data_IF_885574207502
#
_entry.id   IF_885574207502
#
_cell.length_a   1.000
_cell.length_b   1.000
_cell.length_c   1.000
_cell.angle_alpha   90.00
_cell.angle_beta   90.00
_cell.angle_gamma   90.00
#
_symmetry.space_group_name_H-M   'P 1'
#
loop_
_entity.id
_entity.type
_entity.pdbx_description
1 polymer ?
#
# COMPACT_ATOMS: atom_id res chain seq x y z
N UNK A 1 -4.58 18.93 9.67
CA UNK A 1 -4.22 17.92 8.80
C UNK A 1 -2.17 17.19 8.75
N UNK A 2 -2.24 16.20 9.24
CA UNK A 2 -0.90 16.32 8.98
C UNK A 2 -0.85 14.76 8.21
N UNK A 3 -0.25 14.43 6.79
CA UNK A 3 0.39 13.12 6.85
C UNK A 3 1.69 13.39 7.05
N UNK A 4 2.81 12.45 7.47
CA UNK A 4 4.04 12.77 7.87
C UNK A 4 4.82 11.27 6.92
N UNK A 5 5.59 11.17 6.62
CA UNK A 5 6.47 9.27 6.38
C UNK A 5 7.93 9.87 7.08
N UNK A 6 7.65 8.15 7.54
CA UNK A 6 9.61 8.34 8.23
C UNK A 6 10.25 7.26 7.93
N UNK A 7 11.24 7.34 7.16
CA UNK A 7 12.74 6.66 6.71
C UNK A 7 13.60 6.85 8.12
N UNK A 8 14.05 5.76 7.74
CA UNK A 8 16.07 5.90 8.08
C UNK A 8 16.83 5.43 7.17
N UNK A 9 17.75 6.19 6.97
CA UNK A 9 18.65 6.25 5.68
C UNK A 9 19.88 5.13 6.52
N UNK A 10 19.94 4.71 7.60
CA UNK A 10 20.87 3.37 8.32
C UNK A 10 20.04 2.57 8.05
N UNK A 11 18.40 2.28 8.08
CA UNK A 11 17.98 1.25 8.29
C UNK A 11 16.76 1.25 6.70
N UNK A 12 16.96 1.19 5.37
CA UNK A 12 16.53 1.37 4.61
C UNK A 12 15.24 0.35 4.08
N UNK A 13 15.10 -0.51 5.33
CA UNK A 13 14.45 -1.74 5.06
C UNK A 13 12.91 -1.31 5.44
N UNK A 14 12.23 -0.05 5.75
CA UNK A 14 11.03 0.34 5.94
C UNK A 14 10.80 1.94 5.58
N UNK A 15 9.69 2.00 5.37
CA UNK A 15 8.82 3.01 5.70
C UNK A 15 7.42 3.33 6.55
N UNK A 16 7.21 4.37 7.05
CA UNK A 16 6.44 4.61 7.87
C UNK A 16 5.63 5.53 7.50
N UNK A 17 4.62 5.35 7.23
CA UNK A 17 2.78 6.40 7.00
C UNK A 17 2.34 6.73 8.41
N UNK A 18 2.76 7.97 8.86
CA UNK A 18 1.57 8.76 9.40
C UNK A 18 0.46 9.21 9.47
N UNK A 19 -1.14 9.41 9.69
CA UNK A 19 -1.56 10.04 9.73
C UNK A 19 -2.90 10.88 10.50
N UNK A 20 -3.04 11.96 10.63
CA UNK A 20 -3.95 12.24 11.54
C UNK A 20 -4.90 13.10 11.22
N UNK A 21 -6.42 13.21 11.39
CA UNK A 21 -7.08 14.57 11.33
C UNK A 21 -7.66 14.44 9.84
N UNK A 22 -7.33 13.22 8.49
CA UNK A 22 -7.48 13.67 7.55
C UNK A 22 -8.94 12.75 6.68
N UNK A 23 -9.46 13.53 5.97
CA UNK A 23 -10.92 13.51 5.52
C UNK A 23 -10.44 12.66 3.93
N UNK A 24 -8.71 12.41 3.64
CA UNK A 24 -8.85 12.06 2.78
C UNK A 24 -9.38 10.20 2.83
N UNK A 25 -9.98 10.10 1.89
CA UNK A 25 -10.84 8.82 1.27
C UNK A 25 -9.71 8.78 0.23
N UNK A 26 -9.18 7.51 0.38
CA UNK A 26 -8.14 6.72 -0.65
C UNK A 26 -9.11 6.16 -2.05
N UNK A 27 -8.20 6.46 -3.30
CA UNK A 27 -9.21 5.66 -4.68
C UNK A 27 -8.53 4.35 -3.58
N UNK A 28 -9.48 3.32 -5.00
CA UNK A 28 -8.72 1.94 -4.79
C UNK A 28 -7.10 2.02 -5.53
N UNK A 29 -6.25 1.39 -4.47
CA UNK A 29 -4.88 1.75 -4.65
C UNK A 29 -4.28 0.13 -4.61
N UNK A 30 -2.94 -0.11 -4.79
CA UNK A 30 -2.18 -1.35 -3.80
C UNK A 30 -0.82 -0.72 -3.64
N UNK A 31 -0.27 -1.65 -2.96
CA UNK A 31 0.76 -1.55 -2.46
C UNK A 31 1.86 -2.89 -2.95
N UNK A 32 3.24 -2.96 -3.49
CA UNK A 32 4.24 -3.67 -3.95
C UNK A 32 4.55 -3.79 -2.80
N UNK A 33 4.63 -3.52 -1.32
CA UNK A 33 5.07 -3.97 -0.45
C UNK A 33 4.29 -3.98 0.34
N UNK A 34 4.47 -5.08 1.81
CA UNK A 34 3.71 -5.58 2.60
C UNK A 34 3.51 -4.41 3.64
N UNK A 35 2.06 -4.09 3.28
CA UNK A 35 2.33 -2.67 4.15
C UNK A 35 1.09 -3.12 5.81
N UNK A 36 1.44 -2.90 6.72
CA UNK A 36 1.08 -3.37 7.97
C UNK A 36 0.10 -1.56 8.59
N UNK A 37 -0.73 -1.73 8.81
CA UNK A 37 -1.51 -0.29 9.67
C UNK A 37 -1.97 -0.79 10.78
N UNK A 38 -1.88 -0.23 12.08
CA UNK A 38 -2.19 -0.08 13.29
C UNK A 38 -2.83 1.38 13.42
N UNK A 39 -4.16 1.09 14.00
CA UNK A 39 -5.33 2.06 13.70
C UNK A 39 -5.22 2.52 15.35
N UNK A 40 -5.14 4.08 15.81
CA UNK A 40 -4.98 4.70 16.80
C UNK A 40 -6.31 5.09 17.37
N UNK A 41 -6.81 5.78 16.64
CA UNK A 41 -8.20 6.43 16.81
C UNK A 41 -8.90 6.28 15.75
N UNK A 42 -10.92 6.46 15.94
CA UNK A 42 -11.60 6.57 14.89
C UNK A 42 -11.43 4.94 14.09
N UNK A 43 -12.59 5.36 13.01
CA UNK A 43 -12.73 3.83 12.46
C UNK A 43 -12.66 4.32 10.93
N UNK A 44 -12.45 3.54 9.91
CA UNK A 44 -12.44 3.15 8.23
C UNK A 44 -13.05 1.97 7.87
N UNK A 45 -13.98 2.76 6.63
CA UNK A 45 -14.65 1.67 6.21
C UNK A 45 -13.22 1.46 5.35
N UNK A 46 -12.82 0.01 4.42
CA UNK A 46 -11.65 -0.43 4.17
C UNK A 46 -12.20 -1.43 3.35
N UNK A 47 -12.50 -0.93 1.90
CA UNK A 47 -12.97 -1.73 0.49
C UNK A 47 -11.98 -2.61 -0.13
N UNK A 48 -12.19 -3.42 -0.37
CA UNK A 48 -11.59 -4.73 -1.03
C UNK A 48 -11.88 -5.60 -1.57
N UNK A 49 -11.28 -6.47 -2.83
CA UNK A 49 -12.21 -7.27 -3.34
C UNK A 49 -12.64 -8.43 -2.10
N UNK A 50 -12.38 -9.04 -1.68
CA UNK A 50 -12.90 -9.94 -0.42
C UNK A 50 -14.32 -9.37 0.39
N UNK A 51 -14.66 -8.18 0.28
CA UNK A 51 -15.58 -7.48 0.67
C UNK A 51 -15.67 -6.24 1.76
N UNK A 52 -16.07 -5.63 2.44
CA UNK A 52 -16.02 -4.12 3.04
C UNK A 52 -15.59 -4.67 4.20
N UNK A 53 -14.58 -4.08 4.81
CA UNK A 53 -14.86 -3.96 6.70
C UNK A 53 -14.66 -3.06 7.31
N UNK A 54 -14.40 -3.12 8.87
CA UNK A 54 -14.06 -2.01 9.75
C UNK A 54 -12.61 -2.19 10.33
N UNK A 55 -11.98 -0.87 9.72
CA UNK A 55 -10.76 -0.72 10.77
C UNK A 55 -11.02 0.11 11.72
N UNK A 56 -10.55 -0.30 13.08
CA UNK A 56 -10.99 -0.03 14.11
C UNK A 56 -9.34 0.08 15.36
N UNK A 57 -9.57 0.74 16.06
CA UNK A 57 -8.56 0.57 17.44
C UNK A 57 -7.97 -0.25 17.90
N UNK A 58 -8.31 -1.53 17.79
CA UNK A 58 -8.53 -3.01 18.66
C UNK A 58 -8.07 -3.65 17.41
N UNK A 59 -7.36 -3.25 15.59
CA UNK A 59 -7.04 -4.24 14.75
C UNK A 59 -5.49 -3.83 14.24
N UNK A 60 -5.16 -4.82 14.09
CA UNK A 60 -4.09 -4.31 12.91
C UNK A 60 -4.73 -4.88 11.64
N UNK A 61 -4.65 -4.15 11.03
CA UNK A 61 -4.80 -4.29 9.19
C UNK A 61 -3.42 -5.09 8.30
N UNK A 62 -3.10 -5.94 7.68
CA UNK A 62 -1.80 -6.28 6.79
C UNK A 62 -2.47 -6.38 5.81
N UNK A 63 -2.21 -5.72 4.62
CA UNK A 63 -2.12 -5.71 3.14
C UNK A 63 -1.20 -6.34 2.80
N UNK A 64 -1.55 -7.39 1.82
CA UNK A 64 -0.33 -8.61 1.30
C UNK A 64 0.03 -7.27 -0.23
N UNK A 65 1.07 -7.56 -0.38
CA UNK A 65 1.25 -7.08 -1.93
C UNK A 65 0.70 -7.12 -2.61
N UNK A 66 0.06 -6.01 -3.72
CA UNK A 66 -1.04 -6.14 -4.64
C UNK A 66 -2.30 -6.25 -4.64
N UNK A 67 -2.81 -6.34 -3.41
CA UNK A 67 -3.92 -6.27 -2.58
C UNK A 67 -4.47 -4.88 -3.17
N UNK A 68 -5.43 -4.56 -4.10
CA UNK A 68 -6.23 -3.46 -3.89
C UNK A 68 -7.24 -2.92 -2.87
N UNK A 69 -7.25 -1.78 -1.73
CA UNK A 69 -8.15 -1.30 -1.42
C UNK A 69 -8.24 -0.09 -1.32
N UNK A 70 -9.46 0.16 -0.71
CA UNK A 70 -9.73 2.20 -0.25
C UNK A 70 -9.91 2.21 1.23
N UNK A 71 -9.64 3.63 0.88
CA UNK A 71 -9.52 3.38 3.06
C UNK A 71 -10.84 4.96 3.12
N UNK A 72 -11.67 4.67 3.57
CA UNK A 72 -12.86 5.87 3.39
C UNK A 72 -13.05 5.98 5.68
N UNK A 73 -12.54 6.98 6.07
CA UNK A 73 -12.95 7.51 7.14
C UNK A 73 -13.93 7.83 7.54
N UNK A 74 -14.85 6.93 8.50
CA UNK A 74 -16.23 7.42 9.00
C UNK A 74 -16.06 8.35 10.22
N UNK A 75 -15.12 8.64 10.62
CA UNK A 75 -14.78 9.95 11.77
C UNK A 75 -13.66 10.37 11.41
N UNK A 76 -13.57 10.99 10.27
CA UNK A 76 -12.09 12.29 9.82
C UNK A 76 -11.84 12.77 10.74
N UNK A 77 -12.31 13.48 11.63
CA UNK A 77 -11.99 14.16 12.70
C UNK A 77 -11.23 13.71 14.08
N UNK A 78 -11.29 12.85 14.42
CA UNK A 78 -10.98 11.52 14.94
C UNK A 78 -10.16 10.36 14.49
N UNK A 79 -9.98 9.98 13.31
CA UNK A 79 -9.02 9.41 12.33
C UNK A 79 -7.69 9.60 12.54
N UNK A 80 -6.38 8.64 13.32
CA UNK A 80 -5.23 8.40 12.94
C UNK A 80 -4.99 6.84 13.06
N UNK A 81 -3.95 6.94 11.98
CA UNK A 81 -3.09 5.59 11.97
C UNK A 81 -1.79 5.43 11.52
N UNK A 82 -1.23 4.56 11.97
CA UNK A 82 0.94 4.49 11.38
C UNK A 82 0.40 3.12 10.71
N UNK A 83 1.06 3.18 9.05
CA UNK A 83 1.27 2.19 8.62
C UNK A 83 2.79 1.76 8.33
N UNK A 84 3.47 0.50 8.74
CA UNK A 84 4.48 0.35 7.95
C UNK A 84 4.53 -0.44 6.61
N UNK A 85 5.29 0.28 5.92
CA UNK A 85 5.68 -0.47 4.37
C UNK A 85 6.92 -1.57 4.41
N UNK A 86 7.15 -2.30 4.25
CA UNK A 86 8.14 -3.24 4.18
C UNK A 86 8.30 -4.23 3.00
N UNK A 87 9.57 -3.57 2.03
CA UNK A 87 9.61 -4.59 1.11
C UNK A 87 9.21 -5.87 0.61
N UNK A 88 8.77 -6.99 0.55
CA UNK A 88 8.73 -8.21 0.52
C UNK A 88 9.76 -9.39 0.38
N UNK A 89 10.99 -8.65 -0.29
CA UNK A 89 12.27 -9.28 -0.46
C UNK A 89 13.20 -9.01 0.63
N UNK A 90 12.94 -8.83 1.58
CA UNK A 90 13.94 -8.55 2.61
C UNK A 90 13.49 -9.86 3.43
N UNK A 91 12.27 -10.37 3.32
CA UNK A 91 12.41 -11.61 4.09
C UNK A 91 12.34 -12.55 3.38
N UNK A 92 13.39 -13.65 4.19
CA UNK A 92 12.75 -15.74 3.24
C UNK A 92 11.68 -15.58 2.50
N UNK A 93 11.73 -16.23 1.64
CA UNK A 93 11.05 -16.75 0.55
C UNK A 93 9.30 -17.72 1.94
N UNK A 94 10.00 -18.67 2.58
CA UNK A 94 8.98 -19.21 3.60
C UNK A 94 8.03 -17.96 4.63
N UNK A 95 8.76 -17.44 4.82
CA UNK A 95 7.65 -15.84 5.80
C UNK A 95 7.61 -15.19 4.83
N UNK A 96 8.12 -14.86 3.73
CA UNK A 96 7.31 -13.76 2.67
C UNK A 96 5.67 -14.47 2.32
N UNK A 97 5.55 -15.90 2.26
CA UNK A 97 4.26 -16.81 1.98
C UNK A 97 3.15 -16.51 2.83
N UNK A 98 3.91 -16.06 4.45
CA UNK A 98 2.99 -15.68 5.35
C UNK A 98 2.15 -14.09 5.09
N UNK A 99 2.58 -13.43 4.70
CA UNK A 99 2.42 -12.17 4.01
C UNK A 99 1.30 -12.27 2.71
N UNK A 100 1.31 -13.42 1.91
CA UNK A 100 0.86 -13.54 0.47
C UNK A 100 -0.39 -13.76 0.61
N UNK A 101 -1.47 -13.27 -0.38
CA UNK A 101 -2.81 -13.90 -0.10
C UNK A 101 -3.24 -12.78 -1.19
N UNK A 102 -5.22 -13.40 -1.37
CA UNK A 102 -5.31 -12.35 -2.18
C UNK A 102 -6.64 -11.20 -1.56
N UNK A 103 -6.34 -11.02 -0.21
CA UNK A 103 -6.83 -10.10 0.32
C UNK A 103 -6.00 -10.04 1.80
N UNK A 104 -6.91 -8.61 2.79
CA UNK A 104 -6.36 -8.38 3.85
C UNK A 104 -6.21 -8.67 5.28
N UNK A 105 -5.27 -8.95 5.82
CA UNK A 105 -5.76 -9.75 7.03
C UNK A 105 -6.07 -8.98 8.21
N UNK A 106 -6.82 -9.01 9.07
CA UNK A 106 -7.17 -8.36 10.45
C UNK A 106 -7.49 -9.06 11.42
N UNK A 107 -6.02 -8.64 12.47
CA UNK A 107 -5.93 -9.28 13.74
C UNK A 107 -6.65 -8.33 14.72
N UNK A 108 -7.41 -8.77 15.31
CA UNK A 108 -8.06 -8.59 16.17
C UNK A 108 -6.96 -8.38 17.38
N UNK A 109 -6.71 -7.12 18.22
CA UNK A 109 -5.66 -6.70 19.34
C UNK A 109 -5.99 -7.12 20.87
N UNK A 110 -5.47 -8.27 21.33
CA UNK A 110 -5.62 -7.87 22.58
C UNK A 110 -5.31 -6.53 23.07
N UNK A 111 -5.66 -6.18 24.40
CA UNK A 111 -4.43 -5.44 24.86
C UNK A 111 -2.62 -5.60 24.86
N UNK A 112 -2.01 -6.55 25.39
CA UNK A 112 -1.02 -7.06 25.67
C UNK A 112 -0.03 -6.45 23.65
N UNK A 113 -0.70 -7.54 23.06
CA UNK A 113 -0.18 -7.83 21.54
C UNK A 113 -0.15 -5.93 21.04
N UNK A 114 -1.03 -5.54 21.58
CA UNK A 114 -1.33 -3.85 20.94
C UNK A 114 -0.11 -2.76 21.64
N UNK A 115 0.15 -3.08 22.64
CA UNK A 115 1.39 -3.05 23.41
C UNK A 115 2.53 -3.23 22.59
N UNK A 116 3.02 -3.78 22.54
CA UNK A 116 3.97 -4.55 21.96
C UNK A 116 3.88 -4.06 20.26
N UNK A 117 3.17 -4.14 19.54
CA UNK A 117 3.17 -3.88 18.26
C UNK A 117 3.05 -2.02 18.50
N UNK A 118 2.14 -1.19 19.16
CA UNK A 118 2.78 0.36 19.56
C UNK A 118 4.30 0.63 19.58
N UNK A 119 4.65 -0.31 20.76
CA UNK A 119 6.29 -0.13 20.89
C UNK A 119 6.85 -0.26 20.22
N UNK A 120 6.83 -1.12 19.20
CA UNK A 120 7.66 -1.34 17.72
C UNK A 120 7.26 -0.22 16.85
N UNK A 121 6.12 0.08 16.86
CA UNK A 121 6.23 1.24 16.12
C UNK A 121 7.02 2.74 16.70
N UNK A 122 7.26 2.60 17.68
CA UNK A 122 7.79 3.75 18.67
C UNK A 122 9.33 3.78 18.21
N UNK A 123 9.43 2.28 18.40
CA UNK A 123 11.28 2.11 18.32
C UNK A 123 11.52 2.58 16.96
N UNK A 124 10.72 1.83 15.89
CA UNK A 124 10.54 2.24 14.61
C UNK A 124 10.74 3.48 14.03
N UNK A 125 10.49 4.22 14.43
CA UNK A 125 10.02 5.92 14.35
C UNK A 125 10.72 6.74 15.36
N UNK A 126 11.43 6.51 16.40
CA UNK A 126 12.07 6.98 17.36
C UNK A 126 13.59 7.42 16.57
N UNK A 127 14.91 7.72 18.13
CA UNK A 127 16.10 7.93 17.59
C UNK A 127 16.73 6.84 18.01
N UNK A 128 16.47 5.58 17.93
CA UNK A 128 17.00 4.64 18.27
C UNK A 128 18.22 3.86 17.14
N UNK A 129 19.25 3.01 17.92
CA UNK A 129 20.23 2.56 16.55
C UNK A 129 19.66 1.42 15.57
N UNK A 130 20.62 1.48 14.10
CA UNK A 130 19.56 0.91 13.33
C UNK A 130 19.55 -0.93 13.72
N UNK A 131 20.71 -1.34 14.53
CA UNK A 131 20.33 -2.81 15.08
C UNK A 131 19.33 -2.70 15.75
N UNK A 132 18.73 -1.95 16.92
CA UNK A 132 17.64 -1.77 17.88
C UNK A 132 16.68 -1.66 16.33
N UNK A 133 16.63 -1.06 15.41
CA UNK A 133 15.58 -0.83 14.94
C UNK A 133 15.33 -1.84 13.58
N UNK A 134 15.83 -3.07 13.15
CA UNK A 134 16.46 -3.51 12.35
C UNK A 134 15.94 -4.81 12.86
N UNK A 135 16.33 -4.97 14.37
CA UNK A 135 15.71 -6.45 15.22
C UNK A 135 14.14 -6.18 15.54
N UNK A 136 13.78 -5.08 16.03
CA UNK A 136 12.39 -4.35 16.48
C UNK A 136 11.73 -4.66 15.08
N UNK A 137 11.87 -4.61 13.99
CA UNK A 137 10.93 -4.48 12.74
C UNK A 137 11.02 -6.36 12.36
N UNK A 138 11.72 -6.90 12.30
CA UNK A 138 11.48 -8.17 12.21
C UNK A 138 10.91 -9.14 13.70
N UNK A 139 11.38 -8.69 14.48
CA UNK A 139 10.13 -9.05 15.35
C UNK A 139 8.39 -8.67 15.44
N UNK A 140 8.57 -7.28 14.71
CA UNK A 140 6.92 -6.97 14.69
C UNK A 140 6.23 -7.88 13.56
N UNK A 141 6.90 -8.53 12.31
CA UNK A 141 6.77 -8.95 11.89
C UNK A 141 6.41 -10.78 11.89
N UNK A 142 7.63 -10.99 12.80
CA UNK A 142 7.15 -12.28 13.46
C UNK A 142 5.69 -12.22 14.34
N UNK A 143 5.61 -11.57 14.83
CA UNK A 143 4.41 -11.29 15.75
C UNK A 143 3.14 -11.09 14.66
N UNK A 144 3.30 -10.68 13.62
CA UNK A 144 2.25 -10.49 13.01
C UNK A 144 1.64 -11.74 12.09
N UNK A 145 3.05 -12.57 12.06
CA UNK A 145 2.61 -13.51 11.06
C UNK A 145 2.03 -14.80 12.22
N UNK A 146 2.47 -14.74 13.45
CA UNK A 146 2.18 -15.32 14.52
C UNK A 146 0.76 -16.05 14.51
N UNK A 147 0.01 -14.46 14.58
CA UNK A 147 -1.19 -13.96 14.82
C UNK A 147 -2.16 -14.55 13.81
N UNK A 148 -1.32 -14.57 12.22
CA UNK A 148 -2.28 -15.58 11.13
C UNK A 148 -2.06 -16.78 11.33
N UNK A 149 -1.82 -17.53 11.82
CA UNK A 149 -1.76 -19.16 11.88
C UNK A 149 -3.23 -19.43 12.64
N UNK A 150 -3.17 -18.42 14.16
CA UNK A 150 -4.12 -18.69 14.90
C UNK A 150 -5.58 -18.11 15.04
N UNK A 151 -5.86 -17.22 13.83
CA UNK A 151 -6.62 -16.47 13.62
C UNK A 151 -7.01 -17.30 12.60
N UNK A 152 -6.79 -18.21 12.23
CA UNK A 152 -7.88 -19.07 10.94
C UNK A 152 -8.21 -18.56 9.47
N UNK A 153 -8.80 -17.30 9.75
CA UNK A 153 -9.33 -15.87 9.14
C UNK A 153 -8.28 -16.11 7.83
N UNK A 154 -8.76 -16.78 6.63
CA UNK A 154 -7.81 -16.71 5.21
C UNK A 154 -9.59 -15.63 4.88
N UNK A 155 -8.99 -14.70 4.68
CA UNK A 155 -9.97 -13.82 4.22
C UNK A 155 -10.66 -14.34 3.06
N UNK A 156 -12.09 -14.43 2.52
CA UNK A 156 -13.22 -15.41 1.52
C UNK A 156 -11.89 -15.70 0.28
N UNK A 157 -12.02 -16.63 -0.03
CA UNK A 157 -11.11 -16.90 -0.83
C UNK A 157 -12.12 -16.01 -2.36
N UNK A 158 -11.92 -15.41 -3.26
CA UNK A 158 -12.49 -15.10 -4.34
C UNK A 158 -12.23 -15.79 -5.39
N UNK A 159 -13.14 -15.35 -6.25
CA UNK A 159 -13.27 -16.55 -7.59
C UNK A 159 -11.93 -16.33 -7.95
N UNK A 160 -11.30 -17.34 -9.02
CA UNK A 160 -10.17 -17.14 -9.86
C UNK A 160 -10.28 -16.21 -10.80
N UNK A 161 -9.36 -15.01 -10.21
CA UNK A 161 -8.97 -14.10 -11.28
C UNK A 161 -8.71 -14.61 -12.74
N UNK A 162 -9.45 -14.33 -13.61
CA UNK A 162 -9.76 -14.79 -14.96
C UNK A 162 -8.18 -14.78 -15.96
N UNK A 163 -7.35 -15.83 -16.76
CA UNK A 163 -6.47 -15.36 -17.03
C UNK A 163 -6.13 -14.53 -17.95
N UNK A 164 -6.91 -14.05 -18.57
CA UNK A 164 -7.03 -12.93 -19.72
C UNK A 164 -6.40 -11.58 -18.93
N UNK A 165 -7.31 -11.19 -17.61
CA UNK A 165 -7.17 -10.60 -16.48
C UNK A 165 -5.50 -10.33 -15.84
N UNK A 166 -5.44 -11.66 -15.82
CA UNK A 166 -4.08 -11.99 -14.83
C UNK A 166 -2.77 -11.46 -16.00
N UNK A 167 -3.26 -11.52 -17.12
CA UNK A 167 -2.37 -11.60 -18.57
C UNK A 167 -2.03 -10.19 -19.03
N UNK A 168 -3.08 -9.56 -18.72
CA UNK A 168 -3.20 -7.89 -18.67
C UNK A 168 -3.11 -7.04 -17.72
N UNK A 169 -2.65 -7.34 -16.31
CA UNK A 169 -2.23 -6.78 -15.48
C UNK A 169 -0.63 -7.38 -14.98
N UNK A 170 -0.11 -8.19 -15.97
CA UNK A 170 1.25 -8.52 -15.87
C UNK A 170 1.48 -7.69 -17.17
N UNK A 171 1.26 -7.49 -18.28
CA UNK A 171 1.46 -6.79 -19.14
C UNK A 171 1.86 -5.57 -18.73
N UNK A 172 0.29 -4.73 -17.89
CA UNK A 172 0.69 -3.14 -17.64
C UNK A 172 2.32 -3.09 -16.45
N UNK A 173 2.19 -4.17 -15.87
CA UNK A 173 3.51 -4.41 -14.68
C UNK A 173 4.81 -4.29 -15.87
N UNK A 174 4.85 -4.78 -17.07
CA UNK A 174 6.07 -5.02 -17.71
C UNK A 174 6.20 -3.45 -18.36
N UNK A 175 5.55 -3.07 -18.80
CA UNK A 175 5.11 -1.98 -19.98
C UNK A 175 4.83 -0.80 -19.48
N UNK A 176 4.67 -0.53 -17.96
CA UNK A 176 4.32 -0.03 -17.11
C UNK A 176 4.58 1.83 -17.79
N UNK A 177 6.12 2.18 -18.37
CA UNK A 177 6.24 3.46 -18.40
C UNK A 177 6.19 3.94 -19.89
N UNK A 178 5.64 3.34 -20.58
CA UNK A 178 5.07 3.11 -21.91
C UNK A 178 3.28 3.65 -22.09
N UNK A 179 3.18 4.32 -22.87
CA UNK A 179 1.66 4.65 -23.36
C UNK A 179 0.81 3.64 -23.68
N UNK A 180 -0.29 3.12 -23.20
CA UNK A 180 -0.49 1.69 -23.25
C UNK A 180 -2.22 2.13 -23.17
N UNK A 181 -2.70 2.29 -24.96
CA UNK A 181 -3.84 2.21 -25.18
C UNK A 181 -4.77 1.42 -24.74
N UNK A 182 -6.49 1.70 -24.72
CA UNK A 182 -6.85 0.25 -24.30
C UNK A 182 -7.19 -0.53 -25.62
N UNK A 183 -7.07 -0.19 -26.52
CA UNK A 183 -7.14 -0.93 -27.79
C UNK A 183 -5.51 -2.04 -27.47
N UNK A 184 -4.71 -1.65 -26.92
CA UNK A 184 -3.85 -2.91 -27.03
C UNK A 184 -4.00 -3.76 -25.96
N UNK A 185 -4.69 -3.05 -24.64
CA UNK A 185 -4.96 -4.41 -23.86
C UNK A 185 -6.00 -5.17 -24.36
N UNK A 186 -7.26 -4.34 -24.90
CA UNK A 186 -8.40 -5.37 -25.38
C UNK A 186 -7.49 -6.47 -26.19
N UNK A 187 -6.28 -6.05 -27.29
CA UNK A 187 -5.99 -7.66 -28.22
C UNK A 187 -5.14 -8.14 -27.20
N UNK A 188 -4.46 -7.96 -26.14
CA UNK A 188 -3.18 -8.49 -25.24
C UNK A 188 -4.25 -9.29 -24.56
N UNK A 189 -5.65 -9.37 -23.80
CA UNK A 189 -6.67 -9.56 -23.51
C UNK A 189 -7.29 -11.22 -23.81
N UNK A 190 -7.51 -10.40 -25.27
CA UNK A 190 -8.52 -11.09 -26.47
C UNK A 190 -10.29 -10.50 -25.91
N UNK A 191 -10.39 -9.83 -25.26
CA UNK A 191 -11.62 -9.13 -24.71
C UNK A 191 -12.00 -8.05 -25.53
N UNK A 192 -13.29 -7.34 -26.01
CA UNK A 192 -13.53 -5.83 -26.34
C UNK A 192 -13.41 -5.42 -25.10
N UNK A 193 -13.07 -4.00 -25.37
CA UNK A 193 -12.80 -3.06 -24.17
C UNK A 193 -13.79 -2.66 -23.42
N UNK A 194 -14.92 -2.59 -23.97
CA UNK A 194 -15.76 -2.62 -22.51
C UNK A 194 -15.74 -3.63 -21.88
N UNK A 195 -15.71 -5.21 -22.36
CA UNK A 195 -15.80 -6.41 -22.11
C UNK A 195 -14.41 -6.47 -20.69
N UNK A 196 -13.24 -5.98 -21.47
CA UNK A 196 -11.83 -5.96 -20.17
C UNK A 196 -12.44 -5.01 -19.15
N UNK A 197 -12.60 -3.59 -19.18
CA UNK A 197 -12.92 -2.69 -18.23
C UNK A 197 -13.69 -3.30 -17.32
N UNK A 198 -14.80 -3.83 -17.39
CA UNK A 198 -15.65 -4.65 -16.72
C UNK A 198 -15.02 -5.29 -16.12
N UNK A 199 -14.45 -6.75 -16.48
CA UNK A 199 -13.52 -7.93 -16.06
C UNK A 199 -12.58 -7.88 -15.25
N UNK A 200 -11.84 -6.49 -15.84
CA UNK A 200 -10.69 -6.07 -14.81
C UNK A 200 -11.07 -5.54 -13.23
N UNK A 201 -12.11 -4.44 -13.91
CA UNK A 201 -12.77 -3.78 -12.31
C UNK A 201 -13.45 -4.92 -11.30
N UNK A 202 -14.23 -6.01 -11.69
CA UNK A 202 -14.49 -7.38 -11.18
C UNK A 202 -13.07 -7.89 -10.26
N UNK A 203 -12.05 -7.94 -11.35
CA UNK A 203 -11.04 -8.82 -10.34
C UNK A 203 -9.97 -8.05 -9.44
N UNK A 204 -10.17 -6.66 -9.88
CA UNK A 204 -9.36 -5.59 -9.44
C UNK A 204 -9.68 -4.53 -8.52
N UNK A 205 -11.21 -4.41 -8.55
CA UNK A 205 -11.93 -3.24 -7.79
C UNK A 205 -11.55 -1.84 -8.81
N UNK A 206 -10.53 -1.66 -9.39
CA UNK A 206 -9.91 -0.40 -10.61
C UNK A 206 -9.98 -0.78 -11.89
N UNK A 207 -10.30 0.34 -12.79
CA UNK A 207 -9.50 0.18 -13.44
C UNK A 207 -8.50 0.05 -14.61
N UNK A 208 -8.19 -0.48 -15.45
CA UNK A 208 -6.66 -0.82 -16.50
C UNK A 208 -5.91 0.43 -16.00
N UNK A 209 -6.31 1.78 -16.32
CA UNK A 209 -5.60 3.03 -16.39
C UNK A 209 -5.14 3.01 -14.57
N UNK A 210 -6.42 3.00 -13.87
CA UNK A 210 -5.97 3.40 -12.47
C UNK A 210 -4.94 2.65 -11.82
N UNK A 211 -4.81 1.27 -12.01
CA UNK A 211 -4.08 0.41 -11.87
C UNK A 211 -2.70 0.46 -12.54
N UNK A 212 -2.15 1.19 -13.96
CA UNK A 212 -1.77 1.76 -14.51
C UNK A 212 -0.63 2.73 -13.18
N UNK A 213 -1.66 3.58 -13.20
CA UNK A 213 -1.44 5.12 -12.64
C UNK A 213 -0.43 4.62 -11.00
N UNK A 214 -1.07 3.24 -10.27
CA UNK A 214 -0.61 3.02 -8.83
C UNK A 214 0.90 2.56 -9.39
N UNK A 215 0.54 1.68 -10.38
CA UNK A 215 2.20 1.18 -10.11
C UNK A 215 3.19 2.10 -10.68
N UNK A 216 3.34 3.03 -11.72
CA UNK A 216 3.80 4.66 -11.98
C UNK A 216 4.28 5.26 -10.37
N UNK A 217 2.85 5.53 -9.60
CA UNK A 217 3.62 6.26 -8.28
C UNK A 217 4.32 4.94 -7.44
N UNK A 218 4.45 4.22 -7.56
CA UNK A 218 5.40 3.23 -6.90
C UNK A 218 6.65 3.21 -7.31
N UNK A 219 6.72 3.42 -8.13
CA UNK A 219 8.13 4.10 -9.15
C UNK A 219 8.86 4.96 -8.99
N UNK A 220 7.81 5.90 -9.05
CA UNK A 220 8.16 7.48 -8.73
C UNK A 220 8.52 7.72 -7.12
N UNK A 221 8.06 6.48 -6.17
CA UNK A 221 8.27 6.79 -4.78
C UNK A 221 9.41 6.98 -4.72
N UNK A 222 10.67 5.89 -5.68
CA UNK A 222 12.03 5.45 -5.54
C UNK A 222 12.49 6.22 -5.89
N UNK A 223 12.27 6.65 -7.19
CA UNK A 223 12.97 7.91 -7.39
C UNK A 223 12.90 9.45 -7.42
N UNK A 224 11.64 9.64 -6.47
CA UNK A 224 11.88 10.69 -5.51
C UNK A 224 12.56 10.52 -4.40
N UNK A 225 12.87 9.36 -3.69
CA UNK A 225 14.26 9.03 -2.57
C UNK A 225 15.23 9.57 -3.19
N UNK A 226 15.89 8.94 -4.73
CA UNK A 226 16.55 9.09 -5.22
C UNK A 226 17.02 10.48 -5.80
N UNK A 227 16.39 11.32 -5.40
CA UNK A 227 16.52 12.70 -5.61
C UNK A 227 16.56 13.46 -7.12
N UNK A 228 15.69 12.54 -7.98
CA UNK A 228 15.26 13.39 -8.98
C UNK A 228 14.01 14.44 -9.37
N UNK A 229 14.72 15.04 -9.96
CA UNK A 229 13.47 16.38 -9.89
C UNK A 229 12.47 15.59 -10.21
N UNK A 230 11.20 16.15 -9.88
CA UNK A 230 9.76 16.03 -10.21
C UNK A 230 9.12 16.23 -11.28
N UNK A 231 9.63 16.99 -12.14
CA UNK A 231 9.19 17.56 -13.18
C UNK A 231 9.98 16.07 -14.10
N UNK A 232 11.12 15.61 -14.26
CA UNK A 232 11.59 14.92 -14.50
C UNK A 232 10.86 13.16 -14.42
N UNK A 233 10.57 12.81 -13.25
CA UNK A 233 9.76 11.84 -12.91
C UNK A 233 8.52 11.57 -13.44
N UNK A 234 7.92 13.01 -13.59
CA UNK A 234 6.38 13.08 -14.08
C UNK A 234 6.35 12.90 -15.59
N UNK A 235 7.80 13.15 -16.34
CA UNK A 235 8.12 12.48 -17.93
C UNK A 235 8.56 11.37 -17.72
N UNK A 236 8.83 10.77 -16.75
CA UNK A 236 9.59 9.77 -17.31
C UNK A 236 8.77 8.40 -17.06
N UNK A 237 7.68 8.84 -16.14
CA UNK A 237 6.88 7.66 -15.71
C UNK A 237 5.67 8.06 -16.27
N UNK A 238 6.05 8.52 -17.44
CA UNK A 238 4.78 9.14 -18.64
C UNK A 238 3.49 9.59 -18.24
N UNK A 239 3.36 10.91 -17.28
CA UNK A 239 2.41 11.72 -16.80
C UNK A 239 2.52 12.71 -18.35
N UNK A 240 0.95 13.20 -18.04
CA UNK A 240 0.86 14.37 -18.99
C UNK A 240 1.93 15.47 -18.86
N UNK A 241 2.33 15.79 -17.53
CA UNK A 241 2.71 17.35 -17.23
C UNK A 241 2.96 16.90 -15.69
N UNK A 242 3.66 17.70 -15.09
CA UNK A 242 4.09 17.56 -13.14
C UNK A 242 2.63 17.49 -12.43
N UNK A 243 2.02 18.76 -12.98
CA UNK A 243 0.62 18.68 -12.47
C UNK A 243 -0.15 17.76 -12.50
N UNK A 244 -0.61 16.81 -13.26
CA UNK A 244 -1.05 15.54 -13.54
C UNK A 244 -0.84 14.14 -12.28
N UNK A 245 0.80 14.27 -12.66
CA UNK A 245 1.52 13.54 -11.60
C UNK A 245 1.53 14.08 -10.31
N UNK A 246 1.23 15.04 -9.95
CA UNK A 246 1.31 15.65 -8.54
C UNK A 246 0.00 15.35 -7.79
N UNK A 247 -0.91 15.76 -8.87
CA UNK A 247 -2.58 15.45 -8.39
C UNK A 247 -2.71 13.96 -8.42
N UNK A 248 -2.16 13.13 -9.04
CA UNK A 248 -2.22 11.88 -8.89
C UNK A 248 -1.73 10.96 -7.55
N UNK A 249 -0.54 11.59 -7.40
CA UNK A 249 0.37 10.63 -6.52
C UNK A 249 -0.27 11.64 -4.89
N UNK A 250 -0.89 12.26 -4.76
CA UNK A 250 -1.50 13.01 -3.81
C UNK A 250 -3.02 12.32 -3.27
N UNK A 251 -3.71 11.79 -4.42
CA UNK A 251 -4.71 11.08 -4.52
C UNK A 251 -4.35 9.62 -4.17
N UNK A 252 -3.35 9.04 -4.25
CA UNK A 252 -3.04 7.79 -3.79
C UNK A 252 -1.92 8.13 -2.87
N UNK A 253 -1.07 8.57 -2.72
CA UNK A 253 0.09 8.84 -1.02
C UNK A 253 -0.51 9.78 -0.01
N UNK A 254 -1.81 10.35 -0.67
CA UNK A 254 -2.57 11.72 0.72
C UNK A 254 -1.78 12.75 0.66
N UNK A 255 -0.80 13.01 0.03
CA UNK A 255 0.70 13.67 0.08
C UNK A 255 0.99 14.22 -0.96
N UNK A 256 1.42 15.60 -1.45
CA UNK A 256 2.68 16.01 -2.84
C UNK A 256 3.81 15.44 -2.73
N UNK A 257 4.35 15.27 -3.96
CA UNK A 257 5.92 14.62 -3.84
C UNK A 257 6.66 15.53 -3.42
N UNK A 258 6.59 16.80 -3.37
CA UNK A 258 7.49 18.07 -2.75
C UNK A 258 7.33 17.65 -0.70
N UNK A 259 6.17 17.66 -0.47
CA UNK A 259 6.23 17.26 1.14
C UNK A 259 6.49 15.67 1.58
N UNK A 260 6.51 14.77 0.23
CA UNK A 260 6.93 13.20 0.52
C UNK A 260 8.04 13.01 0.62
N UNK A 261 9.08 14.05 -0.08
CA UNK A 261 10.32 14.17 0.08
C UNK A 261 10.95 14.79 0.97
N UNK A 262 10.32 16.27 1.79
CA UNK A 262 10.17 16.61 2.62
C UNK A 262 10.73 15.87 4.19
N UNK A 263 9.87 15.28 3.99
CA UNK A 263 9.31 13.95 5.19
C UNK A 263 10.50 13.15 5.77
N UNK A 264 11.72 13.51 4.90
CA UNK A 264 12.82 12.28 4.99
C UNK A 264 13.74 12.67 6.17
N UNK A 265 13.34 14.68 6.55
CA UNK A 265 14.39 15.27 7.36
C UNK A 265 14.40 15.59 9.00
N UNK A 266 13.49 14.20 9.56
CA UNK A 266 13.85 14.24 10.77
C UNK A 266 14.97 13.56 10.89
N UNK A 267 16.15 14.10 10.99
CA UNK A 267 17.40 13.47 11.70
C UNK A 267 16.85 13.26 13.71
#
# INVERSE_FOLDING_TARGET
>A
MSVGFYRDSSVPLYEIKSCRAELHSSRGHFHDEIAIALIGCGTSLVECAAGPFLAEPDTLVVFPPGVVHSCNPRTPDNWAFRMLFVPPDILPREERECFSGPAPRIIRMDREFRERIGKAFEVLSGDGGPEEKEETLFLLLELAAERFVISGETGAANAPIPESIVRTAAFLREYRHEEIPLKRLAEVSGLSRFHLVRAFRRSFDMTPHAYLMTLRIDDSKRLLREGVAISDIALAEGFCDQSHFTRVFREICGDTPARYIASERHR
#
